data_IF_855542925493
#
_entry.id   IF_855542925493
#
_cell.length_a   1.000
_cell.length_b   1.000
_cell.length_c   1.000
_cell.angle_alpha   90.00
_cell.angle_beta   90.00
_cell.angle_gamma   90.00
#
_symmetry.space_group_name_H-M   'P 1'
#
loop_
_entity.id
_entity.type
_entity.pdbx_description
1 polymer ?
#
# COMPACT_ATOMS: atom_id res chain seq x y z
N UNK A 1 2.83 -8.64 5.25
CA UNK A 1 1.92 -8.41 5.58
C UNK A 1 1.00 -7.39 5.20
N UNK A 2 -0.25 -7.83 5.92
CA UNK A 2 -0.91 -6.91 5.11
C UNK A 2 -1.52 -5.75 6.74
N UNK A 3 -1.90 -4.73 6.24
CA UNK A 3 -2.56 -3.94 7.45
C UNK A 3 -3.88 -3.34 7.27
N UNK A 4 -4.68 -3.31 7.72
CA UNK A 4 -6.09 -2.65 7.33
C UNK A 4 -6.51 -1.97 8.26
N UNK A 5 -6.94 -0.41 8.00
CA UNK A 5 -7.68 0.08 9.28
C UNK A 5 -9.26 -0.06 9.25
N UNK A 6 -9.01 -0.24 10.67
CA UNK A 6 -10.67 -0.59 11.04
C UNK A 6 -11.71 0.51 10.67
N UNK A 7 -11.43 1.66 10.83
CA UNK A 7 -12.41 2.42 10.28
C UNK A 7 -12.32 2.78 8.66
N UNK A 8 -11.16 3.32 7.85
CA UNK A 8 -11.59 3.49 7.13
C UNK A 8 -11.65 2.07 5.56
N UNK A 9 -11.06 1.47 6.33
CA UNK A 9 -10.99 0.16 5.52
C UNK A 9 -9.56 0.16 4.56
N UNK A 10 -8.99 1.33 4.59
CA UNK A 10 -7.72 1.60 3.79
C UNK A 10 -7.04 0.16 3.82
N UNK A 11 -6.24 -0.35 3.26
CA UNK A 11 -5.08 -1.35 2.87
C UNK A 11 -3.89 -1.10 3.00
N UNK A 12 -2.82 -1.68 3.49
CA UNK A 12 -1.47 -1.24 3.19
C UNK A 12 -0.62 -2.61 3.24
N UNK A 13 -0.27 -3.13 2.13
CA UNK A 13 0.66 -4.33 1.88
C UNK A 13 2.47 -3.94 2.19
N UNK A 14 2.57 -4.76 3.01
CA UNK A 14 3.70 -4.62 2.64
C UNK A 14 5.07 -5.81 2.65
N UNK A 15 5.80 -6.13 1.36
CA UNK A 15 6.78 -7.41 1.36
C UNK A 15 7.76 -6.98 2.78
N UNK A 16 8.11 -8.54 3.21
CA UNK A 16 8.70 -8.64 4.21
C UNK A 16 9.58 -9.74 3.92
N UNK A 17 11.03 -9.85 3.94
CA UNK A 17 11.96 -10.89 3.76
C UNK A 17 11.97 -12.06 5.01
N UNK A 18 11.53 -11.67 6.49
CA UNK A 18 11.67 -12.48 7.59
C UNK A 18 10.44 -11.98 7.99
N UNK A 19 9.99 -13.16 8.89
CA UNK A 19 8.30 -12.67 9.53
C UNK A 19 8.97 -13.18 10.93
N UNK A 20 10.24 -11.33 11.61
CA UNK A 20 10.50 -11.17 12.94
C UNK A 20 9.49 -10.29 13.39
N UNK A 21 9.72 -10.34 14.87
CA UNK A 21 9.13 -9.42 15.80
C UNK A 21 9.49 -7.59 15.40
N UNK A 22 10.86 -7.72 14.74
CA UNK A 22 11.61 -6.27 14.34
C UNK A 22 10.92 -5.61 13.05
N UNK A 23 11.20 -6.52 12.51
CA UNK A 23 10.62 -6.17 11.16
C UNK A 23 8.73 -5.91 11.03
N UNK A 24 8.13 -6.58 11.93
CA UNK A 24 6.70 -6.54 11.76
C UNK A 24 6.77 -4.89 12.43
N UNK A 25 7.14 -4.85 12.99
CA UNK A 25 7.37 -3.59 14.25
C UNK A 25 7.99 -2.55 13.31
N UNK A 26 8.98 -2.22 12.59
CA UNK A 26 9.71 -1.26 11.42
C UNK A 26 8.13 -1.09 10.86
N UNK A 27 6.76 -2.19 9.96
CA UNK A 27 6.17 -2.19 9.09
C UNK A 27 4.94 -1.42 9.63
N UNK A 28 4.94 -1.58 11.14
CA UNK A 28 3.98 -0.39 12.02
C UNK A 28 4.16 0.82 11.54
N UNK A 29 5.60 1.00 12.20
CA UNK A 29 5.95 2.35 12.34
C UNK A 29 5.68 3.18 11.13
N UNK A 30 6.12 2.40 9.69
CA UNK A 30 5.89 2.59 8.62
C UNK A 30 4.19 3.19 7.66
N UNK A 31 3.30 2.04 8.81
CA UNK A 31 2.18 2.87 8.23
C UNK A 31 1.51 3.69 9.22
N UNK A 32 2.25 3.84 10.39
CA UNK A 32 1.71 5.34 11.56
C UNK A 32 2.20 6.33 10.78
N UNK A 33 3.57 6.11 10.03
CA UNK A 33 4.03 7.12 9.84
C UNK A 33 3.44 8.04 8.87
N UNK A 34 2.40 7.32 8.13
CA UNK A 34 1.78 7.98 6.61
C UNK A 34 0.32 8.06 6.86
N UNK A 35 -0.22 7.31 8.16
CA UNK A 35 -1.78 7.07 8.38
C UNK A 35 -2.08 7.71 10.07
N UNK A 36 -1.20 7.63 10.64
CA UNK A 36 -1.31 7.94 11.96
C UNK A 36 -0.89 9.42 12.56
N UNK A 37 -1.81 10.22 13.35
CA UNK A 37 -1.27 11.29 13.63
C UNK A 37 -0.40 10.74 15.45
N UNK A 38 0.66 11.49 15.27
CA UNK A 38 2.01 11.17 16.42
C UNK A 38 1.56 12.35 17.02
N UNK A 39 0.98 11.91 18.61
CA UNK A 39 0.66 12.73 19.45
C UNK A 39 2.12 13.41 20.04
N UNK A 40 2.22 14.71 21.02
CA UNK A 40 2.82 15.36 21.43
C UNK A 40 3.87 14.69 22.06
N UNK A 41 3.36 13.62 23.04
CA UNK A 41 4.54 12.71 23.47
C UNK A 41 5.06 11.58 22.86
N UNK A 42 5.09 11.77 21.32
CA UNK A 42 5.78 10.52 20.29
C UNK A 42 5.47 9.21 20.42
N UNK A 43 3.78 8.82 21.03
CA UNK A 43 3.26 8.07 21.30
C UNK A 43 2.46 7.49 19.77
N UNK A 44 1.99 6.08 19.54
CA UNK A 44 1.64 5.83 18.19
C UNK A 44 -0.01 6.48 18.31
N UNK A 45 -0.26 6.99 16.83
CA UNK A 45 -2.04 7.12 16.48
C UNK A 45 -3.09 6.13 16.85
N UNK A 46 -2.17 4.89 17.05
CA UNK A 46 -3.08 3.64 17.09
C UNK A 46 -3.16 3.29 18.67
N UNK A 47 -5.07 3.13 18.51
CA UNK A 47 -4.94 2.80 20.01
C UNK A 47 -5.33 1.78 19.98
N UNK A 48 -5.82 0.71 18.93
CA UNK A 48 -5.38 -0.90 18.98
C UNK A 48 -4.79 -1.29 18.21
N UNK A 49 -4.30 -2.80 18.27
CA UNK A 49 -4.16 -3.17 17.03
C UNK A 49 -4.74 -4.90 17.59
N UNK A 50 -5.67 -5.31 16.46
CA UNK A 50 -5.92 -6.50 16.10
C UNK A 50 -5.24 -7.55 15.40
N UNK A 51 -5.07 -8.24 15.90
CA UNK A 51 -4.00 -9.64 14.98
C UNK A 51 -4.58 -11.06 14.98
N UNK A 52 -3.94 -12.35 14.34
CA UNK A 52 -4.18 -13.23 14.93
C UNK A 52 -2.77 -13.53 15.96
N UNK A 53 -2.97 -15.10 16.36
CA UNK A 53 -1.95 -15.71 17.30
C UNK A 53 -0.68 -16.13 16.64
N UNK A 54 -0.40 -15.16 16.08
CA UNK A 54 1.25 -15.87 14.86
C UNK A 54 2.14 -15.83 15.91
N UNK A 55 3.38 -15.90 15.91
CA UNK A 55 4.14 -16.43 16.95
C UNK A 55 4.99 -14.97 17.14
N UNK A 56 5.09 -13.92 15.92
CA UNK A 56 5.74 -12.75 15.81
C UNK A 56 4.63 -11.89 16.78
N UNK A 57 3.79 -12.02 16.92
CA UNK A 57 2.31 -11.16 17.69
C UNK A 57 2.55 -11.42 19.05
N UNK A 58 2.83 -12.92 19.19
CA UNK A 58 2.87 -13.60 21.08
C UNK A 58 3.75 -13.13 21.43
N UNK A 59 4.81 -13.12 20.98
CA UNK A 59 6.35 -12.72 21.49
C UNK A 59 5.97 -11.46 22.67
N UNK A 60 7.00 -11.81 23.48
CA UNK A 60 7.20 -11.28 24.85
C UNK A 60 7.42 -9.68 24.52
N UNK A 61 8.36 -9.49 23.43
CA UNK A 61 8.95 -8.72 22.64
C UNK A 61 8.16 -7.61 22.51
N UNK A 62 6.82 -8.26 21.65
CA UNK A 62 5.98 -7.42 20.60
C UNK A 62 4.94 -6.73 21.83
N UNK A 63 4.84 -7.53 23.01
CA UNK A 63 3.82 -7.41 23.72
C UNK A 63 4.20 -5.80 24.54
N UNK A 64 5.30 -5.72 25.04
CA UNK A 64 6.01 -5.05 25.98
C UNK A 64 6.64 -3.62 24.89
N UNK A 65 6.74 -3.80 23.34
CA UNK A 65 6.39 -2.71 22.56
C UNK A 65 5.14 -1.92 22.34
N UNK A 66 3.88 -2.84 22.31
CA UNK A 66 2.61 -2.42 22.56
C UNK A 66 2.51 -1.24 23.81
N UNK A 67 2.58 -1.91 24.83
CA UNK A 67 2.46 -1.87 26.06
C UNK A 67 3.63 -0.20 26.30
N UNK A 68 4.66 -0.12 25.82
CA UNK A 68 5.22 1.18 25.82
C UNK A 68 4.83 2.06 24.99
N UNK A 69 4.29 1.54 23.55
CA UNK A 69 3.89 2.59 23.06
C UNK A 69 1.96 3.19 23.17
N UNK A 70 1.65 2.39 24.21
CA UNK A 70 0.42 2.26 24.84
C UNK A 70 -1.02 1.82 23.43
N UNK A 71 -0.75 0.83 22.83
CA UNK A 71 -1.13 0.55 21.97
C UNK A 71 -2.07 -0.90 22.37
N UNK A 72 -3.46 -0.94 22.53
CA UNK A 72 -4.24 -1.95 23.02
C UNK A 72 -3.98 -2.83 22.25
N UNK A 73 -3.31 -4.19 22.42
CA UNK A 73 -3.09 -5.46 21.34
C UNK A 73 -4.35 -6.65 21.93
N UNK A 74 -5.00 -7.01 20.78
CA UNK A 74 -5.80 -7.87 20.92
C UNK A 74 -5.50 -8.95 19.98
N UNK A 75 -5.57 -10.23 20.70
CA UNK A 75 -5.11 -11.60 19.71
C UNK A 75 -6.52 -12.22 19.78
N UNK A 76 -6.68 -12.48 18.24
CA UNK A 76 -8.26 -13.44 17.89
C UNK A 76 -7.74 -14.45 18.50
N UNK A 77 -8.82 -14.98 19.23
CA UNK A 77 -8.56 -16.39 19.89
C UNK A 77 -8.64 -17.54 18.33
N UNK A 78 -7.97 -18.84 18.40
CA UNK A 78 -8.64 -19.77 17.48
C UNK A 78 -10.17 -19.66 16.74
N UNK A 79 -10.71 -20.06 17.50
CA UNK A 79 -12.07 -20.16 16.93
C UNK A 79 -12.99 -18.46 17.22
N UNK A 80 -12.46 -17.75 16.99
CA UNK A 80 -13.08 -16.45 16.48
C UNK A 80 -12.20 -15.64 15.33
N UNK A 81 -12.48 -16.69 14.47
CA UNK A 81 -11.81 -15.80 13.17
C UNK A 81 -12.35 -14.75 12.45
N UNK A 82 -14.04 -14.51 13.01
CA UNK A 82 -14.66 -13.27 12.88
C UNK A 82 -13.83 -11.88 13.09
N UNK A 83 -12.67 -12.19 14.11
CA UNK A 83 -12.30 -10.97 14.04
C UNK A 83 -11.24 -10.38 13.43
N UNK A 84 -10.56 -11.28 12.55
CA UNK A 84 -9.91 -10.90 11.46
C UNK A 84 -10.38 -11.05 9.89
N UNK A 85 -11.59 -11.20 9.79
CA UNK A 85 -12.79 -11.49 8.88
C UNK A 85 -12.86 -10.18 7.66
N UNK A 86 -12.50 -9.14 7.93
CA UNK A 86 -12.16 -7.81 7.27
C UNK A 86 -11.04 -7.68 6.68
N UNK A 87 -9.91 -8.37 7.33
CA UNK A 87 -8.41 -8.54 6.58
C UNK A 87 -8.59 -9.42 5.43
N UNK A 88 -9.12 -10.82 5.90
CA UNK A 88 -9.28 -12.11 5.04
C UNK A 88 -9.75 -11.71 3.35
N UNK A 89 -11.23 -10.55 3.59
CA UNK A 89 -11.98 -10.31 2.75
C UNK A 89 -11.23 -9.40 1.99
N UNK A 90 -10.66 -8.16 2.90
CA UNK A 90 -9.40 -7.40 1.94
C UNK A 90 -8.49 -8.10 1.16
N UNK A 91 -7.49 -9.10 1.49
CA UNK A 91 -6.99 -9.83 0.58
C UNK A 91 -7.28 -10.88 -0.21
N UNK A 92 -8.38 -11.33 -0.12
CA UNK A 92 -8.96 -12.09 -0.94
C UNK A 92 -9.38 -11.32 -2.36
N UNK A 93 -9.85 -9.89 -2.02
CA UNK A 93 -10.55 -9.06 -2.91
C UNK A 93 -8.60 -8.30 -3.64
N UNK A 94 -7.99 -7.95 -2.90
CA UNK A 94 -6.81 -7.56 -3.56
C UNK A 94 -5.75 -8.51 -4.14
N UNK A 95 -5.99 -9.76 -3.57
CA UNK A 95 -5.12 -10.65 -4.35
C UNK A 95 -6.29 -10.92 -5.76
N UNK A 96 -7.29 -11.04 -6.23
CA UNK A 96 -8.35 -11.15 -7.58
C UNK A 96 -7.65 -9.78 -7.96
N UNK A 97 -7.68 -8.74 -7.84
CA UNK A 97 -7.22 -7.79 -8.64
C UNK A 97 -6.03 -7.63 -8.94
N UNK A 98 -5.00 -7.88 -8.11
CA UNK A 98 -3.78 -7.97 -8.28
C UNK A 98 -3.67 -8.87 -9.97
N UNK A 99 -3.91 -10.13 -9.75
CA UNK A 99 -4.08 -11.67 -10.43
C UNK A 99 -4.38 -10.91 -11.81
N UNK A 100 -5.73 -10.14 -11.53
CA UNK A 100 -6.42 -9.82 -13.21
C UNK A 100 -5.46 -8.84 -13.77
N UNK A 101 -5.04 -7.95 -13.24
CA UNK A 101 -3.66 -6.88 -13.66
C UNK A 101 -2.94 -7.78 -14.16
N UNK A 102 -2.42 -9.08 -13.57
CA UNK A 102 -0.96 -9.65 -14.13
C UNK A 102 -1.37 -10.59 -15.42
N UNK A 103 -2.60 -10.61 -15.21
CA UNK A 103 -3.22 -11.72 -16.22
C UNK A 103 -3.16 -10.59 -17.52
N UNK A 104 -3.87 -9.77 -17.10
CA UNK A 104 -4.16 -8.95 -18.46
C UNK A 104 -2.74 -8.51 -19.02
N UNK A 105 -1.55 -8.25 -18.37
CA UNK A 105 -0.69 -8.07 -18.88
C UNK A 105 0.29 -8.79 -19.24
N UNK A 106 -0.48 -9.95 -19.12
CA UNK A 106 0.98 -11.11 -19.47
C UNK A 106 2.13 -11.74 -18.65
N UNK A 107 2.59 -10.60 -17.63
CA UNK A 107 3.47 -11.04 -17.03
C UNK A 107 3.63 -12.32 -16.11
N UNK A 108 4.90 -12.34 -15.46
CA UNK A 108 5.21 -13.68 -14.77
C UNK A 108 4.65 -13.47 -13.25
N UNK A 109 4.63 -14.55 -12.50
CA UNK A 109 4.70 -14.02 -11.40
C UNK A 109 5.17 -13.91 -10.49
N UNK A 110 6.23 -13.51 -10.74
CA UNK A 110 7.69 -12.66 -9.95
C UNK A 110 7.07 -11.30 -9.47
N UNK A 111 6.49 -10.61 -10.80
CA UNK A 111 6.48 -9.75 -10.28
C UNK A 111 4.56 -9.34 -9.63
N UNK A 112 4.21 -10.18 -8.80
CA UNK A 112 3.48 -10.27 -7.90
C UNK A 112 2.95 -9.30 -6.79
N UNK A 113 4.67 -8.91 -6.16
CA UNK A 113 4.40 -8.11 -5.21
C UNK A 113 4.21 -6.30 -5.69
N UNK A 114 4.47 -6.11 -7.02
CA UNK A 114 4.17 -4.64 -6.98
C UNK A 114 2.98 -4.80 -7.86
N UNK A 115 1.77 -5.58 -8.15
CA UNK A 115 0.52 -6.03 -8.51
C UNK A 115 -0.18 -5.63 -7.23
N UNK A 116 0.38 -6.10 -6.32
CA UNK A 116 -0.44 -6.00 -4.42
C UNK A 116 -0.12 -4.65 -4.33
N UNK A 117 0.84 -4.43 -4.38
CA UNK A 117 0.98 -2.41 -4.02
C UNK A 117 0.40 -1.38 -4.37
N UNK A 118 0.75 -1.97 -5.90
CA UNK A 118 -0.20 -0.69 -6.52
C UNK A 118 -1.73 -0.99 -6.19
N UNK A 119 -1.98 -2.31 -6.54
CA UNK A 119 -3.58 -2.31 -5.70
C UNK A 119 -3.93 -1.85 -4.76
N UNK A 120 -3.04 -2.16 -3.75
CA UNK A 120 -3.27 -1.39 -2.14
C UNK A 120 -2.80 -0.05 -1.73
N UNK A 121 -2.48 0.50 -2.63
CA UNK A 121 -1.84 2.04 -3.08
C UNK A 121 -2.38 2.90 -3.82
N UNK A 122 -3.05 2.33 -4.77
CA UNK A 122 -3.78 3.34 -5.56
C UNK A 122 -5.15 3.30 -6.26
N UNK A 123 -5.49 1.63 -6.38
CA UNK A 123 -7.31 0.92 -6.85
C UNK A 123 -7.58 1.26 -5.65
N UNK A 124 -7.14 0.26 -4.53
CA UNK A 124 -8.38 0.02 -3.40
C UNK A 124 -9.15 1.32 -3.13
N UNK A 125 -7.97 2.16 -2.58
CA UNK A 125 -8.15 3.48 -1.91
C UNK A 125 -9.61 4.24 -2.41
N UNK A 126 -9.42 4.32 -3.71
CA UNK A 126 -10.50 4.52 -4.35
C UNK A 126 -11.16 4.41 -5.13
N UNK A 127 -11.65 2.79 -4.64
CA UNK A 127 -12.59 2.53 -4.94
C UNK A 127 -13.97 2.49 -3.67
N UNK A 128 -14.89 2.37 -4.40
CA UNK A 128 -16.50 2.53 -3.96
C UNK A 128 -16.47 1.17 -3.02
N UNK A 129 -16.67 1.03 -1.72
CA UNK A 129 -17.33 -0.08 -1.50
C UNK A 129 -18.65 -0.12 -0.62
N UNK A 130 -19.29 -1.57 -1.16
CA UNK A 130 -20.79 -1.08 -1.16
C UNK A 130 -21.03 -0.66 0.74
N UNK A 131 -20.69 -1.53 1.72
CA UNK A 131 -20.86 -1.69 3.14
C UNK A 131 -20.20 0.21 3.82
N UNK A 132 -19.40 0.19 3.02
CA UNK A 132 -18.48 1.51 3.48
C UNK A 132 -19.51 3.13 3.00
N UNK A 133 -20.02 3.65 4.19
CA UNK A 133 -20.72 4.60 4.16
C UNK A 133 -20.20 5.80 4.90
N UNK A 134 -20.89 7.31 4.92
CA UNK A 134 -20.56 8.69 4.64
C UNK A 134 -21.18 8.92 5.72
N UNK A 135 -21.48 10.10 6.10
CA UNK A 135 -22.19 10.46 7.31
C UNK A 135 -23.83 10.76 6.68
N UNK A 136 -23.79 10.76 5.22
CA UNK A 136 -24.96 11.28 4.01
C UNK A 136 -25.47 9.85 4.18
N UNK A 137 -24.86 8.83 4.47
CA UNK A 137 -25.90 7.39 4.18
C UNK A 137 -25.19 7.09 2.54
N UNK A 138 -24.76 7.51 1.73
CA UNK A 138 -23.95 7.15 0.31
C UNK A 138 -22.68 6.25 0.68
N UNK A 139 -22.39 5.18 -0.09
CA UNK A 139 -21.18 4.78 -0.74
C UNK A 139 -19.97 5.68 -0.94
N UNK A 140 -19.29 5.42 -0.07
CA UNK A 140 -18.30 6.01 0.06
C UNK A 140 -16.76 5.48 -0.26
N UNK A 141 -15.36 5.81 -0.82
CA UNK A 141 -14.34 5.30 -0.92
C UNK A 141 -13.72 5.29 0.38
N UNK A 142 -12.65 4.22 0.64
CA UNK A 142 -11.59 4.51 1.98
C UNK A 142 -10.77 5.29 1.75
N UNK A 143 -10.04 5.94 0.88
CA UNK A 143 -9.25 7.43 0.64
C UNK A 143 -10.48 8.46 1.49
N UNK A 144 -11.54 8.67 1.07
CA UNK A 144 -12.70 9.57 1.16
C UNK A 144 -12.86 9.72 2.93
N UNK A 145 -13.00 8.48 3.12
CA UNK A 145 -13.53 8.52 4.67
C UNK A 145 -12.01 8.69 5.58
N UNK A 146 -10.56 8.47 5.17
CA UNK A 146 -9.67 8.59 5.88
C UNK A 146 -9.21 10.87 5.48
N UNK A 147 -9.35 10.75 4.62
CA UNK A 147 -8.85 12.19 4.62
C UNK A 147 -10.06 13.23 4.30
N UNK A 148 -11.30 13.03 4.38
CA UNK A 148 -12.10 14.09 3.95
C UNK A 148 -12.64 14.43 2.93
N UNK A 149 -11.69 13.87 1.59
CA UNK A 149 -11.44 14.46 0.47
C UNK A 149 -11.52 13.17 -0.73
N UNK A 150 -12.34 14.25 -1.64
CA UNK A 150 -12.54 12.92 -3.01
C UNK A 150 -11.28 12.63 -3.85
N UNK A 151 -10.58 11.38 -3.80
CA UNK A 151 -9.40 10.99 -4.44
C UNK A 151 -9.02 11.10 -6.09
N UNK A 152 -8.32 11.77 -6.26
CA UNK A 152 -8.09 12.16 -7.42
C UNK A 152 -7.26 10.86 -8.00
N UNK A 153 -8.17 9.97 -9.54
CA UNK A 153 -7.86 9.00 -10.71
C UNK A 153 -6.55 9.50 -11.06
N UNK A 154 -6.34 10.95 -11.95
CA UNK A 154 -5.81 11.30 -12.81
C UNK A 154 -4.14 10.77 -12.72
N UNK A 155 -3.69 10.52 -11.52
CA UNK A 155 -2.16 9.88 -11.77
C UNK A 155 -2.23 8.58 -12.20
N UNK A 156 -3.32 7.82 -11.97
CA UNK A 156 -3.13 5.87 -12.27
C UNK A 156 -3.04 5.80 -13.59
N UNK A 157 -2.00 4.58 -13.99
CA UNK A 157 -1.35 4.16 -15.41
C UNK A 157 -2.02 3.02 -15.18
N UNK A 158 -2.28 2.18 -16.10
CA UNK A 158 -2.17 0.84 -16.82
C UNK A 158 -0.67 0.14 -16.29
N UNK A 159 -0.88 -0.68 -15.23
CA UNK A 159 0.32 -1.64 -14.67
C UNK A 159 0.71 -2.48 -15.44
N UNK A 160 2.03 -2.67 -15.38
CA UNK A 160 2.88 -3.14 -16.59
C UNK A 160 2.47 -2.80 -17.93
N UNK A 161 2.38 -1.37 -18.07
CA UNK A 161 1.87 -1.19 -19.43
C UNK A 161 3.53 -1.13 -20.52
N UNK A 162 3.97 -0.41 -21.74
CA UNK A 162 4.96 -0.26 -22.30
C UNK A 162 5.34 0.83 -21.98
N UNK A 163 6.84 1.22 -21.42
CA UNK A 163 6.92 2.96 -21.16
C UNK A 163 8.46 2.87 -21.84
N UNK A 164 8.69 4.01 -22.15
CA UNK A 164 9.61 4.58 -22.33
C UNK A 164 10.34 5.82 -21.57
N UNK A 165 11.67 5.52 -20.69
CA UNK A 165 12.16 6.12 -20.19
C UNK A 165 13.03 7.22 -21.06
N UNK A 166 13.04 8.83 -21.24
CA UNK A 166 13.91 9.67 -21.55
C UNK A 166 15.31 9.42 -20.57
N UNK A 167 16.15 9.75 -21.39
CA UNK A 167 17.27 9.87 -20.26
C UNK A 167 17.06 11.59 -19.81
N UNK A 168 17.38 11.84 -18.87
CA UNK A 168 17.86 13.83 -18.33
C UNK A 168 19.21 13.46 -19.25
N UNK A 169 18.88 14.53 -20.47
CA UNK A 169 20.62 15.28 -21.04
C UNK A 169 20.97 16.42 -19.93
N UNK A 170 22.08 16.34 -19.25
CA UNK A 170 22.50 17.52 -18.74
C UNK A 170 22.52 18.25 -19.26
N UNK A 171 22.52 19.73 -19.18
CA UNK A 171 22.76 20.48 -20.25
C UNK A 171 23.55 20.84 -21.21
N UNK A 172 22.79 20.11 -22.14
CA UNK A 172 23.38 20.40 -23.50
C UNK A 172 23.39 21.70 -24.47
N UNK A 173 23.78 22.96 -24.24
CA UNK A 173 23.82 24.21 -24.99
C UNK A 173 23.32 23.50 -26.33
N UNK A 174 21.82 24.74 -27.02
CA UNK A 174 21.79 24.53 -28.24
C UNK A 174 22.56 23.92 -28.76
N UNK A 175 22.20 22.37 -29.63
CA UNK A 175 22.55 22.21 -30.60
C UNK A 175 21.71 21.30 -31.40
N UNK A 176 20.80 21.63 -32.19
CA UNK A 176 19.73 20.89 -33.37
C UNK A 176 19.73 19.63 -33.38
N UNK A 177 18.60 18.84 -32.17
CA UNK A 177 18.35 17.61 -32.10
C UNK A 177 18.04 16.46 -33.19
N UNK A 178 18.91 16.14 -33.94
CA UNK A 178 18.62 15.27 -34.14
C UNK A 178 17.74 14.32 -34.18
N UNK A 179 16.43 14.03 -34.67
CA UNK A 179 15.66 12.91 -34.19
C UNK A 179 15.93 11.77 -33.77
N UNK A 180 17.25 10.88 -34.63
CA UNK A 180 17.85 10.14 -34.44
C UNK A 180 18.49 10.08 -33.69
N UNK A 181 19.44 11.15 -32.77
CA UNK A 181 20.15 11.32 -31.71
C UNK A 181 18.95 10.89 -30.02
N UNK A 182 18.04 11.26 -30.30
CA UNK A 182 16.77 10.59 -29.50
C UNK A 182 16.41 9.32 -28.96
N UNK A 183 16.37 8.97 -30.12
CA UNK A 183 15.94 7.70 -30.26
C UNK A 183 16.98 6.54 -29.72
N UNK A 184 18.55 7.07 -29.49
CA UNK A 184 19.79 5.99 -29.02
C UNK A 184 19.28 6.24 -27.34
N UNK A 185 19.13 7.03 -26.98
CA UNK A 185 19.07 7.65 -25.19
C UNK A 185 17.64 7.14 -24.52
N UNK A 186 16.38 6.40 -25.20
CA UNK A 186 15.72 6.22 -24.68
C UNK A 186 15.48 4.59 -23.90
N UNK A 187 15.45 4.38 -23.07
CA UNK A 187 15.15 3.51 -21.99
C UNK A 187 13.95 2.39 -22.58
N UNK A 188 13.66 1.44 -23.12
CA UNK A 188 12.18 0.24 -22.67
C UNK A 188 12.25 -0.22 -21.38
N UNK A 189 10.83 0.30 -21.07
CA UNK A 189 10.75 -0.70 -19.96
C UNK A 189 9.09 -1.09 -19.69
N UNK A 190 9.07 -1.45 -18.10
CA UNK A 190 7.36 -1.50 -18.21
C UNK A 190 7.07 -0.45 -16.87
N UNK A 191 6.04 0.03 -16.71
CA UNK A 191 5.21 0.44 -15.48
C UNK A 191 5.23 0.00 -14.51
N UNK A 192 6.22 -0.30 -13.43
CA UNK A 192 5.64 -1.06 -12.24
C UNK A 192 5.14 -0.05 -11.27
N UNK A 193 5.02 0.95 -11.24
CA UNK A 193 4.26 1.76 -10.06
C UNK A 193 4.35 3.01 -9.77
N UNK A 194 4.39 3.50 -8.97
CA UNK A 194 4.14 4.81 -8.41
C UNK A 194 5.28 4.84 -6.79
N UNK A 195 6.09 5.69 -6.79
CA UNK A 195 7.21 5.63 -5.62
C UNK A 195 6.22 6.50 -4.89
N UNK A 196 6.45 5.93 -3.22
CA UNK A 196 5.65 6.67 -2.35
C UNK A 196 6.18 8.02 -1.56
N UNK A 197 7.36 8.08 -1.91
CA UNK A 197 8.28 9.64 -1.33
C UNK A 197 8.94 10.31 -2.96
N UNK A 198 8.73 9.92 -3.81
CA UNK A 198 8.74 10.78 -4.95
C UNK A 198 7.78 10.89 -5.92
N UNK A 199 8.11 12.36 -7.11
CA UNK A 199 7.20 12.68 -7.65
C UNK A 199 8.01 11.50 -9.02
N UNK A 200 7.00 11.00 -9.70
CA UNK A 200 7.29 10.27 -10.89
C UNK A 200 7.08 8.93 -10.97
N UNK A 201 7.30 7.74 -11.92
CA UNK A 201 6.43 6.57 -12.02
C UNK A 201 7.74 6.13 -12.01
N UNK A 202 7.97 4.26 -11.95
CA UNK A 202 8.84 3.00 -11.96
C UNK A 202 8.45 2.69 -12.87
N UNK A 203 10.02 2.52 -13.37
CA UNK A 203 9.79 1.39 -14.99
C UNK A 203 11.00 0.31 -14.59
#
# INVERSE_FOLDING_TARGET
>A
MLIVDAYSKIPKFYGMENITTAEVMDKLDMFQSRFGKIDQLGCWGLERISTDAGTQFTSTEFKEECQTRRVHLTLAAPEHQEMNGQVEVTWRTLRTVAHALMVHAGVPEVYVHFALMYTTDHIFPVLPIKDLINEDGDPTTPNKLATGTKPSVSHLRVLFSPSVVKKATAHVETQTLNMRHQAQNDFRGIFVGIPQHQKGYLV
#
